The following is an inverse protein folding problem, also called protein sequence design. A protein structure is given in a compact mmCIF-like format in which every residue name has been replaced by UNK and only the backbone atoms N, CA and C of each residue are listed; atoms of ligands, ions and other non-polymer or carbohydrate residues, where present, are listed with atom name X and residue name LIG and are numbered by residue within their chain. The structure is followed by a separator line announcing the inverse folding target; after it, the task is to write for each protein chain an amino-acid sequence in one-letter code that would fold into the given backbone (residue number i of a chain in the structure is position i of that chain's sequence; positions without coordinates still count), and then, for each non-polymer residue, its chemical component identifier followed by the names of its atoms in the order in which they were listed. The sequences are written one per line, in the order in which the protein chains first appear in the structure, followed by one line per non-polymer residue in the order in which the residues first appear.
data_IF_248864065773
#
_entry.id   IF_248864065773
#
_cell.length_a   1.000
_cell.length_b   1.000
_cell.length_c   1.000
_cell.angle_alpha   90.00
_cell.angle_beta   90.00
_cell.angle_gamma   90.00
#
_symmetry.space_group_name_H-M   'P 1'
#
loop_
_entity.id
_entity.type
_entity.pdbx_description
1 polymer ?
#
# COMPACT_ATOMS: atom_id res chain seq x y z
N UNK A 1 5.06 9.56 3.16
CA UNK A 1 3.80 9.15 3.03
C UNK A 1 2.59 10.18 2.38
N UNK A 2 1.90 9.50 1.60
CA UNK A 2 0.65 10.14 0.91
C UNK A 2 -0.30 11.36 1.39
N UNK A 3 -0.24 11.69 3.06
CA UNK A 3 -0.74 12.49 3.14
C UNK A 3 0.14 13.08 4.55
N UNK A 4 -0.28 14.50 5.41
CA UNK A 4 0.66 14.52 6.49
C UNK A 4 0.09 13.60 7.99
N UNK A 5 -1.00 13.13 7.20
CA UNK A 5 -1.72 12.21 8.83
C UNK A 5 -1.77 10.36 8.30
N UNK A 6 -0.48 10.19 8.09
CA UNK A 6 -0.30 8.14 7.76
C UNK A 6 -1.18 7.72 9.03
N UNK A 7 -1.73 8.11 10.28
CA UNK A 7 -2.17 7.72 11.11
C UNK A 7 -3.43 7.27 10.84
N UNK A 8 -4.41 7.88 9.62
CA UNK A 8 -5.64 7.54 9.09
C UNK A 8 -6.14 6.28 8.60
N UNK A 9 -4.98 5.69 8.61
CA UNK A 9 -4.94 4.29 7.63
C UNK A 9 -5.84 3.27 8.94
N UNK A 10 -5.24 3.58 10.39
CA UNK A 10 -5.55 3.09 11.45
C UNK A 10 -7.19 3.18 12.11
N UNK A 11 -8.03 4.11 11.62
CA UNK A 11 -9.09 4.39 11.12
C UNK A 11 -10.07 3.38 10.21
N UNK A 12 -8.82 2.72 9.43
CA UNK A 12 -9.62 2.20 8.45
C UNK A 12 -9.17 0.62 8.35
N UNK A 13 -8.62 0.12 9.51
CA UNK A 13 -8.22 -1.01 9.65
C UNK A 13 -9.69 -1.90 10.97
N UNK A 14 -9.93 -2.97 10.63
CA UNK A 14 -10.68 -3.72 11.50
C UNK A 14 -9.86 -4.28 12.79
N UNK A 15 -10.64 -4.66 13.54
CA UNK A 15 -10.08 -4.94 15.16
C UNK A 15 -9.32 -6.08 14.66
N UNK A 16 -9.48 -7.06 14.07
CA UNK A 16 -8.83 -8.76 13.91
C UNK A 16 -7.99 -8.24 12.56
N UNK A 17 -7.33 -6.83 12.36
CA UNK A 17 -6.34 -6.97 10.91
C UNK A 17 -5.16 -7.23 11.12
N UNK A 18 -4.79 -8.22 10.24
CA UNK A 18 -3.39 -8.12 9.79
C UNK A 18 -2.38 -8.11 8.51
N UNK A 19 -1.35 -7.87 8.51
CA UNK A 19 -0.61 -7.74 7.72
C UNK A 19 0.40 -8.30 7.62
N UNK A 20 0.74 -8.36 5.99
CA UNK A 20 2.39 -8.70 5.96
C UNK A 20 3.21 -7.35 4.79
N UNK A 21 4.67 -7.14 5.11
CA UNK A 21 4.44 -5.93 3.82
C UNK A 21 5.95 -5.82 3.78
N UNK A 22 6.38 -6.41 2.37
CA UNK A 22 7.76 -7.60 1.81
C UNK A 22 8.17 -6.18 1.52
N UNK A 23 9.22 -5.33 1.78
CA UNK A 23 10.38 -4.38 1.13
C UNK A 23 11.45 -5.04 0.58
N UNK A 24 12.08 -5.34 -0.55
CA UNK A 24 13.53 -5.39 -1.59
C UNK A 24 14.20 -4.35 -1.49
N UNK A 25 15.10 -4.14 -1.24
CA UNK A 25 16.19 -3.15 -0.97
C UNK A 25 17.89 -3.82 -1.41
N UNK A 26 17.94 -3.56 -2.22
CA UNK A 26 19.95 -3.73 -2.89
C UNK A 26 20.05 -5.08 -2.56
N UNK A 27 19.17 -5.99 -3.21
CA UNK A 27 19.10 -7.62 -3.03
C UNK A 27 18.93 -7.69 -2.30
N UNK A 28 18.23 -7.32 -0.86
CA UNK A 28 18.05 -8.03 0.11
C UNK A 28 16.13 -7.79 0.44
N UNK A 29 15.56 -8.59 1.21
CA UNK A 29 14.18 -8.61 1.13
C UNK A 29 13.76 -8.46 2.59
N UNK A 30 13.27 -7.94 3.49
CA UNK A 30 12.52 -7.87 4.56
C UNK A 30 11.25 -7.52 4.83
N UNK A 31 10.71 -8.11 5.73
CA UNK A 31 9.35 -8.58 5.86
C UNK A 31 8.68 -8.28 7.48
N UNK A 32 7.54 -7.00 7.28
CA UNK A 32 7.09 -6.76 8.42
C UNK A 32 5.81 -7.53 8.49
N UNK A 33 5.49 -8.00 9.11
CA UNK A 33 3.82 -8.26 9.54
C UNK A 33 3.76 -8.41 10.91
N UNK A 34 2.63 -8.61 11.40
CA UNK A 34 1.61 -8.44 12.66
C UNK A 34 0.33 -7.61 11.99
N UNK A 35 -0.13 -7.46 13.43
CA UNK A 35 -1.66 -6.31 13.86
C UNK A 35 -1.44 -5.07 13.75
N UNK A 36 -2.62 -4.60 14.17
CA UNK A 36 -2.63 -2.97 14.79
C UNK A 36 -1.30 -2.41 15.35
N UNK A 37 -0.81 -3.28 16.31
CA UNK A 37 0.55 -2.94 17.21
C UNK A 37 1.77 -2.82 16.06
N UNK A 38 2.08 -3.85 15.48
CA UNK A 38 2.93 -3.79 14.51
C UNK A 38 2.66 -3.06 13.57
N UNK A 39 1.62 -2.76 12.76
CA UNK A 39 1.37 -1.47 11.71
C UNK A 39 1.24 0.28 12.50
N UNK A 40 0.90 0.71 13.91
CA UNK A 40 1.43 2.07 14.64
C UNK A 40 3.26 1.73 14.80
N UNK A 41 3.45 0.71 15.37
CA UNK A 41 5.06 0.91 15.20
C UNK A 41 5.92 0.89 13.33
N UNK A 42 5.20 0.49 12.61
CA UNK A 42 5.47 0.45 10.99
C UNK A 42 5.59 1.97 10.68
N UNK A 43 4.35 2.80 11.73
CA UNK A 43 4.01 3.96 10.57
C UNK A 43 4.73 4.85 11.52
N UNK A 44 5.53 4.85 12.50
CA UNK A 44 6.04 5.60 13.62
C UNK A 44 7.58 5.99 12.74
N UNK A 45 8.16 4.56 12.13
CA UNK A 45 9.33 4.82 11.29
C UNK A 45 9.55 5.41 10.50
N UNK A 46 7.89 6.02 9.71
CA UNK A 46 8.34 6.47 8.56
C UNK A 46 8.48 7.73 8.35
N UNK A 47 9.44 8.20 7.18
CA UNK A 47 9.65 9.92 7.12
C UNK A 47 8.62 10.19 6.47
N UNK A 48 7.82 11.45 6.73
CA UNK A 48 6.59 12.34 6.36
C UNK A 48 6.68 12.51 5.50
N UNK A 49 6.13 13.08 4.08
CA UNK A 49 6.03 13.54 2.60
C UNK A 49 7.31 13.13 2.03
N UNK A 50 8.38 12.32 2.56
CA UNK A 50 9.56 11.72 1.35
C UNK A 50 8.53 10.73 0.00
N UNK A 51 7.69 10.11 -0.01
CA UNK A 51 7.40 8.94 -0.19
C UNK A 51 6.19 8.71 -0.94
N UNK A 52 5.73 9.20 -1.73
CA UNK A 52 4.75 8.60 -2.32
C UNK A 52 3.90 7.40 -3.16
N UNK A 53 2.64 6.77 -2.85
CA UNK A 53 2.34 6.25 -3.92
C UNK A 53 1.26 6.65 -4.57
N UNK A 54 1.63 5.97 -6.06
CA UNK A 54 0.90 6.72 -7.40
C UNK A 54 0.38 5.37 -7.77
N UNK A 55 -1.11 4.95 -7.82
CA UNK A 55 -1.54 3.74 -8.00
C UNK A 55 -1.54 3.41 -10.00
N UNK A 56 -1.45 2.74 -10.62
CA UNK A 56 -1.19 2.59 -11.90
C UNK A 56 -2.83 1.83 -12.27
N UNK A 57 -3.15 0.67 -11.80
CA UNK A 57 -4.14 -0.20 -11.71
C UNK A 57 -5.09 -0.26 -10.41
N UNK A 58 -5.96 -0.44 -10.30
CA UNK A 58 -7.05 -0.84 -9.55
C UNK A 58 -8.18 -1.87 -10.07
N UNK A 59 -8.25 -3.09 -9.23
CA UNK A 59 -9.06 -4.20 -9.19
C UNK A 59 -9.58 -4.15 -8.11
N UNK A 60 -10.81 -5.11 -8.10
CA UNK A 60 -11.92 -5.63 -6.90
C UNK A 60 -13.08 -6.75 -7.48
N UNK A 61 -12.78 -7.89 -6.41
CA UNK A 61 -13.38 -9.09 -6.82
C UNK A 61 -14.09 -9.45 -4.97
N UNK A 62 -15.63 -9.17 -4.87
CA UNK A 62 -16.07 -9.58 -3.76
C UNK A 62 -15.61 -8.60 -2.68
N UNK A 63 -14.67 -9.26 -1.78
CA UNK A 63 -14.22 -8.34 -0.64
C UNK A 63 -12.95 -8.50 -0.86
N UNK A 64 -12.23 -8.60 -2.33
CA UNK A 64 -10.74 -8.50 -2.10
C UNK A 64 -10.31 -7.13 -3.48
N UNK A 65 -9.39 -6.17 -3.03
CA UNK A 65 -9.19 -5.28 -3.74
C UNK A 65 -8.00 -5.60 -4.01
N UNK A 66 -7.74 -4.86 -5.18
CA UNK A 66 -6.30 -5.50 -5.64
C UNK A 66 -5.24 -3.98 -6.54
N UNK A 67 -4.35 -3.66 -6.08
CA UNK A 67 -3.24 -2.43 -6.35
C UNK A 67 -1.89 -2.54 -7.00
N UNK A 68 -2.26 -1.82 -8.36
CA UNK A 68 -0.41 -1.95 -8.93
C UNK A 68 -0.21 -0.17 -8.88
N UNK A 69 0.68 -0.56 -8.69
CA UNK A 69 1.33 1.12 -8.58
C UNK A 69 2.64 1.19 -8.37
N UNK A 70 3.19 2.78 -8.30
CA UNK A 70 4.80 3.29 -8.15
C UNK A 70 4.91 4.13 -6.97
N UNK A 71 6.27 3.87 -6.30
CA UNK A 71 6.42 4.68 -5.42
C UNK A 71 7.21 5.63 -6.09
N UNK A 72 7.02 6.72 -5.51
CA UNK A 72 7.90 8.01 -6.33
C UNK A 72 8.51 8.73 -5.02
N UNK A 73 9.97 9.40 -5.53
CA UNK A 73 10.33 10.76 -4.53
C UNK A 73 10.64 11.50 -5.16
N UNK A 74 10.12 12.79 -4.84
CA UNK A 74 10.41 14.24 -5.40
C UNK A 74 9.81 13.93 -7.31
N UNK A 75 8.72 13.37 -7.39
CA UNK A 75 8.19 12.71 -8.41
C UNK A 75 8.59 11.46 -9.30
N UNK A 76 10.20 11.23 -8.92
CA UNK A 76 11.13 10.11 -9.64
C UNK A 76 10.43 9.10 -9.22
N UNK A 77 10.02 7.60 -9.98
CA UNK A 77 9.53 6.43 -9.62
C UNK A 77 11.36 5.70 -8.93
N UNK A 78 11.01 5.61 -7.49
CA UNK A 78 12.11 5.25 -6.96
C UNK A 78 11.94 3.25 -6.68
N UNK A 79 10.36 3.26 -6.73
CA UNK A 79 10.12 1.42 -6.70
C UNK A 79 8.72 1.29 -7.25
N UNK A 80 8.41 0.16 -7.74
CA UNK A 80 6.64 -0.54 -7.81
C UNK A 80 6.54 -1.12 -6.74
N UNK A 81 5.18 -1.04 -6.38
CA UNK A 81 4.43 -2.00 -5.74
C UNK A 81 3.40 -3.03 -6.35
N UNK A 82 2.81 -3.74 -5.49
CA UNK A 82 1.67 -4.63 -5.76
C UNK A 82 0.90 -4.62 -4.31
N UNK A 83 -0.21 -4.22 -4.06
CA UNK A 83 -0.99 -4.54 -2.53
C UNK A 83 -2.51 -5.38 -2.90
N UNK A 84 -2.49 -6.32 -2.06
CA UNK A 84 -3.75 -6.76 -2.15
C UNK A 84 -4.50 -6.55 -0.64
N UNK A 85 -5.91 -6.53 -0.67
CA UNK A 85 -6.47 -6.38 0.59
C UNK A 85 -7.66 -6.68 0.72
N UNK A 86 -8.36 -7.21 1.85
CA UNK A 86 -9.50 -7.83 2.22
C UNK A 86 -10.38 -7.43 3.31
N UNK A 87 -11.57 -6.43 2.25
CA UNK A 87 -12.26 -5.92 3.07
C UNK A 87 -13.29 -7.06 4.40
N UNK A 88 -13.35 -6.59 5.48
CA UNK A 88 -14.16 -7.27 6.50
C UNK A 88 -15.60 -6.89 6.14
N UNK A 89 -16.55 -7.77 6.77
CA UNK A 89 -18.02 -7.43 7.20
C UNK A 89 -18.58 -5.92 7.49
N UNK A 90 -17.15 -5.18 8.14
CA UNK A 90 -17.58 -4.09 8.95
C UNK A 90 -17.24 -3.22 7.81
N UNK A 91 -16.56 -3.49 6.82
CA UNK A 91 -16.81 -2.21 5.44
C UNK A 91 -14.97 -1.70 5.93
N UNK A 92 -14.32 -2.46 7.28
CA UNK A 92 -12.81 -2.14 7.12
C UNK A 92 -11.66 -3.04 6.44
N UNK A 93 -10.65 -2.70 6.79
CA UNK A 93 -9.61 -3.41 6.21
C UNK A 93 -9.28 -5.09 7.13
N UNK A 94 -9.54 -6.05 6.98
CA UNK A 94 -9.10 -6.80 7.63
C UNK A 94 -7.48 -7.90 7.18
N UNK A 95 -7.52 -7.93 6.00
CA UNK A 95 -6.01 -8.19 5.55
C UNK A 95 -5.35 -7.38 4.93
N UNK A 96 -3.92 -7.28 4.63
CA UNK A 96 -3.07 -6.78 3.75
C UNK A 96 -1.96 -7.37 3.96
N UNK A 97 -1.67 -7.85 2.03
CA UNK A 97 -0.32 -8.24 1.59
C UNK A 97 0.44 -6.97 0.38
N UNK A 98 1.62 -6.53 1.03
CA UNK A 98 2.11 -5.31 -0.19
C UNK A 98 3.58 -6.21 -0.24
N UNK A 99 3.79 -5.91 -1.66
CA UNK A 99 5.39 -6.43 -2.20
C UNK A 99 5.82 -4.89 -2.70
N UNK A 100 6.75 -4.70 -2.46
CA UNK A 100 7.37 -2.97 -3.12
C UNK A 100 8.69 -3.59 -3.60
N UNK A 101 9.46 -3.39 -4.80
CA UNK A 101 10.36 -3.86 -5.03
C UNK A 101 10.99 -2.56 -6.31
N UNK A 102 12.26 -2.40 -6.03
CA UNK A 102 12.93 -1.17 -7.14
C UNK A 102 13.08 -1.81 -8.53
N UNK A 103 13.04 -3.39 -8.27
CA UNK A 103 13.80 -4.09 -9.88
C UNK A 103 13.72 -4.45 -10.59
N UNK A 104 11.77 -3.60 -10.58
CA UNK A 104 10.90 -4.19 -11.34
C UNK A 104 10.20 -2.91 -11.74
N UNK A 105 9.50 -2.94 -12.85
CA UNK A 105 9.09 -1.69 -13.89
C UNK A 105 8.06 -1.85 -14.61
N UNK A 106 7.00 -1.22 -14.46
CA UNK A 106 5.55 -1.34 -15.22
C UNK A 106 5.24 -0.07 -16.47
N UNK A 107 4.93 -0.50 -17.50
CA UNK A 107 5.10 0.14 -18.43
C UNK A 107 3.38 1.32 -18.24
N UNK A 108 3.53 2.96 -18.21
CA UNK A 108 2.35 3.43 -18.51
C UNK A 108 2.05 3.73 -17.39
N UNK A 109 2.49 4.99 -16.31
CA UNK A 109 2.28 5.63 -15.64
C UNK A 109 1.44 7.08 -15.96
N UNK A 110 0.55 6.87 -16.79
CA UNK A 110 -0.36 7.81 -16.89
C UNK A 110 -1.22 8.09 -15.55
N UNK A 111 -1.32 9.67 -15.22
CA UNK A 111 -2.21 9.80 -14.11
C UNK A 111 -3.11 9.25 -14.20
N UNK A 112 -3.32 8.29 -13.34
CA UNK A 112 -4.80 7.50 -12.84
C UNK A 112 -5.48 9.05 -12.28
N UNK A 113 -6.51 9.30 -13.69
CA UNK A 113 -8.02 9.91 -13.15
C UNK A 113 -9.03 9.55 -11.79
N UNK A 114 -8.97 9.94 -10.84
CA UNK A 114 -9.70 9.59 -9.54
C UNK A 114 -10.97 9.39 -10.16
N UNK A 115 -11.69 8.63 -10.21
CA UNK A 115 -12.93 8.13 -10.85
C UNK A 115 -13.08 6.87 -11.94
N UNK A 116 -12.73 5.33 -11.29
CA UNK A 116 -13.68 4.74 -11.94
C UNK A 116 -13.64 2.98 -11.20
N UNK A 117 -13.89 3.34 -9.76
CA UNK A 117 -15.05 2.27 -9.31
C UNK A 117 -16.17 2.88 -9.01
N UNK A 118 -16.92 1.31 -10.38
CA UNK A 118 -18.30 1.80 -10.24
C UNK A 118 -18.78 1.28 -11.62
N UNK A 119 -18.92 -0.24 -11.71
CA UNK A 119 -20.03 -1.03 -12.01
C UNK A 119 -20.18 -2.42 -12.24
#
# INVERSE_FOLDING_TARGET
MDSDTPSRILDLIDDDFTFSILFSTDGRATDFAGGREAMEGYLAQREKGTLTHHPLDVSSTGRAEFYLGEVRRAGEVVANYVAAGQVGPSGRLQRLIIGRSPGVRFEGGADVQPGAAGR
#
